data_IF_469050938323
#
_entry.id   IF_469050938323
#
_cell.length_a   1.000
_cell.length_b   1.000
_cell.length_c   1.000
_cell.angle_alpha   90.00
_cell.angle_beta   90.00
_cell.angle_gamma   90.00
#
_symmetry.space_group_name_H-M   'P 1'
#
loop_
_entity.id
_entity.type
_entity.pdbx_description
1 polymer ?
#
# COMPACT_ATOMS: atom_id res chain seq x y z
N UNK A 1 -42.16 -37.09 17.59
CA UNK A 1 -41.19 -36.79 16.70
C UNK A 1 -39.85 -37.02 17.50
N UNK A 2 -39.32 -38.23 17.13
CA UNK A 2 -37.71 -38.28 17.36
C UNK A 2 -36.46 -37.21 17.12
N UNK A 3 -35.40 -36.83 18.03
CA UNK A 3 -34.90 -36.11 17.64
C UNK A 3 -33.79 -36.51 17.01
N UNK A 4 -32.39 -36.24 16.07
CA UNK A 4 -31.36 -37.01 15.93
C UNK A 4 -30.24 -36.80 17.60
N UNK A 5 -29.97 -37.64 18.24
CA UNK A 5 -29.51 -37.52 19.10
C UNK A 5 -27.97 -37.36 18.59
N UNK A 6 -27.31 -37.07 18.97
CA UNK A 6 -25.11 -37.46 19.33
C UNK A 6 -24.85 -38.48 20.38
N UNK A 7 -23.84 -38.52 19.75
CA UNK A 7 -23.19 -39.60 21.03
C UNK A 7 -22.94 -39.38 22.03
N UNK A 8 -22.56 -39.99 23.38
CA UNK A 8 -22.40 -39.57 24.89
C UNK A 8 -21.11 -39.13 24.67
N UNK A 9 -20.78 -37.76 25.13
CA UNK A 9 -19.29 -37.76 25.46
C UNK A 9 -18.50 -37.94 25.72
N UNK A 10 -18.82 -39.11 26.86
CA UNK A 10 -18.18 -39.87 27.78
C UNK A 10 -17.50 -41.32 27.00
N UNK A 11 -18.72 -41.63 25.93
CA UNK A 11 -18.53 -42.71 24.90
C UNK A 11 -16.66 -42.56 24.46
N UNK A 12 -16.32 -44.23 24.34
CA UNK A 12 -14.32 -43.55 24.14
C UNK A 12 -15.18 -44.63 22.75
N UNK A 13 -14.36 -43.98 21.68
CA UNK A 13 -14.79 -44.38 20.34
C UNK A 13 -12.91 -44.26 19.78
N UNK A 14 -12.40 -45.02 19.59
CA UNK A 14 -11.44 -46.05 18.61
C UNK A 14 -11.40 -45.54 17.20
N UNK A 15 -11.02 -44.45 16.68
CA UNK A 15 -10.79 -44.26 15.34
C UNK A 15 -9.21 -44.53 14.95
N UNK A 16 -9.40 -45.56 13.88
CA UNK A 16 -8.47 -46.58 13.04
C UNK A 16 -7.96 -45.69 11.92
N UNK A 17 -8.22 -44.54 11.67
CA UNK A 17 -7.88 -44.19 10.89
C UNK A 17 -6.46 -43.57 10.74
N UNK A 18 -6.03 -43.27 9.81
CA UNK A 18 -4.78 -42.05 9.64
C UNK A 18 -4.85 -40.92 9.52
N UNK A 19 -4.42 -39.74 9.84
CA UNK A 19 -4.74 -38.31 9.90
C UNK A 19 -5.37 -37.87 7.92
N UNK A 20 -4.40 -38.81 7.03
CA UNK A 20 -5.14 -38.33 5.75
C UNK A 20 -6.13 -38.90 5.43
N UNK A 21 -6.49 -40.05 5.38
CA UNK A 21 -8.05 -40.47 5.32
C UNK A 21 -9.04 -39.52 6.06
N UNK A 22 -9.05 -38.54 6.86
CA UNK A 22 -9.56 -37.53 7.63
C UNK A 22 -10.07 -36.60 6.92
N UNK A 23 -8.83 -36.21 6.38
CA UNK A 23 -9.02 -35.23 5.28
C UNK A 23 -9.58 -35.18 3.91
N UNK A 24 -10.60 -34.78 2.96
CA UNK A 24 -10.65 -35.09 2.12
C UNK A 24 -9.84 -34.91 1.17
N UNK A 25 -9.91 -35.15 0.18
CA UNK A 25 -9.23 -35.13 -1.28
C UNK A 25 -8.79 -33.79 -1.92
N UNK A 26 -10.08 -33.47 -1.78
CA UNK A 26 -10.71 -31.89 -2.50
C UNK A 26 -10.36 -30.63 -1.67
N UNK A 27 -9.79 -31.53 -0.13
CA UNK A 27 -9.96 -30.38 0.68
C UNK A 27 -8.51 -29.01 0.44
N UNK A 28 -8.92 -28.10 0.75
CA UNK A 28 -7.78 -26.74 -0.03
C UNK A 28 -6.66 -26.64 1.30
N UNK A 29 -6.31 -27.50 2.28
CA UNK A 29 -5.14 -27.23 2.76
C UNK A 29 -4.27 -28.54 2.01
N UNK A 30 -4.56 -29.15 1.07
CA UNK A 30 -3.68 -30.01 0.15
C UNK A 30 -3.04 -29.13 -0.70
N UNK A 31 -3.54 -27.91 -1.28
CA UNK A 31 -2.65 -27.09 -1.76
C UNK A 31 -1.68 -26.45 -0.95
N UNK A 32 -2.37 -26.17 0.13
CA UNK A 32 -1.13 -25.09 1.23
C UNK A 32 -0.04 -26.17 1.23
N UNK A 33 0.02 -27.54 1.12
CA UNK A 33 1.10 -28.19 1.84
C UNK A 33 1.81 -28.27 0.18
N UNK A 34 1.46 -28.78 -0.87
CA UNK A 34 2.07 -28.94 -1.86
C UNK A 34 2.14 -27.36 -2.78
N UNK A 35 1.79 -26.08 -1.98
CA UNK A 35 2.51 -25.06 -2.62
C UNK A 35 3.37 -25.10 -1.86
N UNK A 36 4.00 -24.83 -0.54
CA UNK A 36 4.78 -24.85 0.21
C UNK A 36 5.97 -25.68 0.32
N UNK A 37 6.03 -27.12 -0.44
CA UNK A 37 6.64 -28.15 -0.53
C UNK A 37 7.24 -28.00 -1.74
N UNK A 38 6.31 -26.91 -3.01
CA UNK A 38 7.30 -26.41 -3.86
C UNK A 38 8.20 -25.40 -4.07
N UNK A 39 8.57 -25.23 -2.80
CA UNK A 39 9.57 -23.69 -3.02
C UNK A 39 10.78 -23.89 -1.97
N UNK A 40 11.57 -23.47 -2.60
CA UNK A 40 13.14 -23.50 -2.33
C UNK A 40 13.24 -22.24 -1.19
N UNK A 41 13.03 -22.28 -0.08
CA UNK A 41 12.80 -21.47 1.39
C UNK A 41 14.48 -21.18 1.50
N UNK A 42 15.68 -21.85 0.89
CA UNK A 42 17.13 -21.02 0.86
C UNK A 42 16.89 -19.84 0.05
N UNK A 43 16.46 -20.24 -0.78
CA UNK A 43 16.86 -19.08 -1.96
C UNK A 43 15.60 -18.21 -1.73
N UNK A 44 14.32 -18.24 -0.95
CA UNK A 44 14.04 -17.32 -0.79
C UNK A 44 13.95 -16.29 0.84
N UNK A 45 14.96 -16.48 1.06
CA UNK A 45 16.03 -15.84 1.94
C UNK A 45 15.40 -15.93 3.39
N UNK A 46 14.65 -17.76 3.29
CA UNK A 46 14.83 -17.65 4.71
C UNK A 46 15.76 -18.10 5.38
N UNK A 47 16.02 -17.58 7.07
CA UNK A 47 16.95 -17.79 7.90
C UNK A 47 17.32 -19.51 8.17
N UNK A 48 18.48 -19.41 7.92
CA UNK A 48 18.71 -21.15 8.20
C UNK A 48 19.45 -21.00 9.88
N UNK A 49 19.11 -21.97 10.17
CA UNK A 49 19.45 -22.41 12.04
C UNK A 49 20.41 -23.37 12.04
N UNK A 50 21.45 -23.13 12.41
CA UNK A 50 22.95 -23.32 12.73
C UNK A 50 22.70 -24.85 13.38
N UNK A 51 22.84 -26.25 13.10
CA UNK A 51 23.04 -27.54 13.50
C UNK A 51 23.66 -27.44 15.22
N UNK A 52 24.60 -26.05 15.42
CA UNK A 52 25.25 -26.16 16.95
C UNK A 52 24.75 -25.02 17.90
N UNK A 53 23.54 -24.90 17.75
CA UNK A 53 22.45 -24.17 18.75
C UNK A 53 22.76 -25.05 20.25
N UNK A 54 22.59 -24.70 21.53
CA UNK A 54 22.83 -25.28 22.23
C UNK A 54 20.98 -24.98 22.60
N UNK A 55 19.86 -25.76 22.77
CA UNK A 55 19.00 -25.34 23.26
C UNK A 55 17.81 -26.20 22.81
N UNK A 56 16.42 -26.06 22.59
CA UNK A 56 14.98 -26.96 21.95
C UNK A 56 15.15 -26.83 20.73
N UNK A 57 15.27 -28.08 20.09
CA UNK A 57 15.04 -28.18 17.99
C UNK A 57 14.38 -27.25 17.95
N UNK A 58 14.63 -26.67 16.74
CA UNK A 58 13.91 -25.65 16.20
C UNK A 58 12.85 -26.32 15.33
N UNK A 59 11.49 -25.67 14.70
CA UNK A 59 10.64 -25.87 14.01
C UNK A 59 10.90 -26.16 12.07
N UNK A 60 10.64 -27.01 11.49
CA UNK A 60 11.24 -27.25 10.22
C UNK A 60 10.16 -25.49 9.58
N UNK A 61 11.32 -24.90 8.94
CA UNK A 61 10.55 -23.56 8.73
C UNK A 61 9.05 -24.10 7.58
N UNK A 62 9.12 -24.70 6.54
CA UNK A 62 8.27 -25.09 5.69
C UNK A 62 6.77 -25.43 6.67
N UNK A 63 6.89 -25.87 7.67
CA UNK A 63 5.82 -25.97 8.73
C UNK A 63 5.14 -24.59 9.36
N UNK A 64 6.03 -24.04 10.19
CA UNK A 64 5.56 -22.48 10.44
C UNK A 64 5.21 -21.33 8.73
N UNK A 65 5.77 -21.87 7.44
CA UNK A 65 5.11 -21.43 6.97
C UNK A 65 3.63 -21.96 6.10
N UNK A 66 3.21 -23.39 6.70
CA UNK A 66 2.09 -23.58 5.69
C UNK A 66 0.92 -23.60 7.19
N UNK A 67 1.71 -23.22 8.52
CA UNK A 67 0.54 -22.33 9.64
C UNK A 67 0.11 -21.48 9.19
N UNK A 68 1.17 -20.61 8.38
CA UNK A 68 0.90 -19.00 8.32
C UNK A 68 0.21 -18.56 7.75
N UNK A 69 0.88 -19.73 6.04
CA UNK A 69 -0.51 -19.79 5.08
C UNK A 69 -1.95 -19.89 5.27
N UNK A 70 -1.92 -21.01 5.81
CA UNK A 70 -3.43 -21.55 6.10
C UNK A 70 -3.86 -20.68 6.85
N UNK A 71 -3.53 -19.52 8.00
CA UNK A 71 -3.98 -18.72 8.63
C UNK A 71 -4.65 -17.40 8.14
N UNK A 72 -3.78 -17.07 7.10
CA UNK A 72 -4.22 -16.15 6.16
C UNK A 72 -5.49 -16.61 5.48
N UNK A 73 -5.33 -17.62 4.50
CA UNK A 73 -6.37 -18.17 3.88
C UNK A 73 -7.75 -18.16 4.57
N UNK A 74 -7.57 -18.95 5.95
CA UNK A 74 -8.49 -18.88 6.83
C UNK A 74 -9.28 -18.06 7.90
N UNK A 75 -8.46 -17.08 7.29
CA UNK A 75 -9.12 -15.66 7.98
C UNK A 75 -8.33 -15.48 10.00
N UNK A 76 -7.77 -16.49 10.55
CA UNK A 76 -6.55 -16.57 11.82
C UNK A 76 -5.64 -15.86 11.58
N UNK A 77 -5.27 -14.65 11.75
CA UNK A 77 -4.33 -14.14 11.77
C UNK A 77 -3.67 -13.61 12.57
N UNK A 78 -3.74 -13.90 14.07
CA UNK A 78 -3.62 -14.28 15.17
C UNK A 78 -2.63 -15.32 15.83
N UNK A 79 -1.44 -15.24 15.94
CA UNK A 79 -0.80 -16.49 16.38
C UNK A 79 -1.05 -17.37 17.64
N UNK A 80 -1.81 -16.52 18.41
CA UNK A 80 -2.47 -17.19 19.70
C UNK A 80 -3.42 -17.60 19.19
N UNK A 81 -4.65 -17.58 17.87
CA UNK A 81 -5.18 -18.33 17.71
C UNK A 81 -4.61 -19.42 16.81
N UNK A 82 -3.81 -19.03 16.20
CA UNK A 82 -2.92 -20.30 15.34
C UNK A 82 -2.81 -21.57 16.29
N UNK A 83 -2.15 -20.93 17.71
CA UNK A 83 -1.64 -21.84 18.38
C UNK A 83 -2.71 -22.64 18.80
N UNK A 84 -3.77 -21.67 19.35
CA UNK A 84 -5.01 -22.96 19.50
C UNK A 84 -5.60 -23.96 18.62
N UNK A 85 -5.69 -23.29 17.46
CA UNK A 85 -6.10 -24.06 15.92
C UNK A 85 -5.39 -25.04 15.78
N UNK A 86 -3.45 -25.13 16.23
CA UNK A 86 -2.89 -26.24 15.50
C UNK A 86 -3.52 -27.19 16.99
N UNK A 87 -3.64 -27.23 18.05
CA UNK A 87 -4.33 -27.92 19.33
C UNK A 87 -5.74 -28.80 18.65
N UNK A 88 -6.62 -28.14 18.16
CA UNK A 88 -7.65 -29.09 17.83
C UNK A 88 -8.56 -29.02 16.70
N UNK A 89 -7.30 -28.27 15.73
CA UNK A 89 -7.96 -28.18 14.18
C UNK A 89 -7.39 -29.12 13.49
N UNK A 90 -8.73 -30.57 12.95
CA UNK A 90 -7.96 -30.99 12.38
C UNK A 90 -7.02 -31.28 10.99
N UNK A 91 -7.21 -30.01 9.84
CA UNK A 91 -6.62 -29.72 8.39
C UNK A 91 -5.28 -29.12 9.41
N UNK A 92 -5.02 -28.78 10.16
CA UNK A 92 -4.02 -27.78 10.83
C UNK A 92 -3.32 -29.20 11.06
N UNK A 93 -3.49 -30.06 12.38
CA UNK A 93 -2.80 -31.22 12.61
C UNK A 93 -2.12 -32.02 11.50
N UNK A 94 -3.07 -32.53 10.86
CA UNK A 94 -2.48 -32.59 9.53
C UNK A 94 -1.32 -32.29 8.26
N UNK A 95 -1.50 -30.53 8.13
CA UNK A 95 -0.68 -30.07 7.29
C UNK A 95 0.96 -29.84 8.25
N UNK A 96 0.94 -29.99 9.61
CA UNK A 96 1.78 -29.68 10.08
C UNK A 96 2.46 -30.66 11.12
N UNK A 97 1.60 -32.26 11.10
CA UNK A 97 2.10 -33.20 11.64
C UNK A 97 1.86 -32.80 13.01
N UNK A 98 0.86 -32.73 13.45
CA UNK A 98 0.30 -32.32 14.77
C UNK A 98 1.10 -31.56 15.70
N UNK A 99 2.51 -30.79 14.90
CA UNK A 99 3.37 -30.19 15.95
C UNK A 99 2.58 -28.98 16.08
N UNK A 100 2.47 -28.14 17.58
CA UNK A 100 1.86 -27.24 17.96
C UNK A 100 2.84 -25.89 18.61
N UNK A 101 3.33 -25.37 17.61
CA UNK A 101 4.18 -24.23 18.02
C UNK A 101 3.68 -23.17 18.89
N UNK A 102 4.21 -22.68 19.72
CA UNK A 102 3.46 -21.44 20.45
C UNK A 102 3.30 -20.03 19.78
N UNK A 103 2.69 -19.54 20.25
CA UNK A 103 2.43 -18.21 19.25
C UNK A 103 3.66 -16.97 19.58
N UNK A 104 4.83 -17.07 20.43
CA UNK A 104 5.66 -16.40 20.11
C UNK A 104 6.75 -16.77 19.42
N UNK A 105 6.46 -18.39 18.97
CA UNK A 105 7.68 -19.15 17.97
C UNK A 105 6.87 -18.67 16.60
N UNK A 106 5.58 -18.59 16.23
CA UNK A 106 4.37 -18.11 15.54
C UNK A 106 4.97 -16.73 14.74
N UNK A 107 4.66 -15.81 15.82
CA UNK A 107 4.94 -14.38 15.29
C UNK A 107 6.71 -14.02 15.43
N UNK A 108 7.46 -14.62 15.94
CA UNK A 108 8.97 -14.52 15.17
C UNK A 108 9.35 -15.49 14.11
N UNK A 109 8.74 -16.31 13.43
CA UNK A 109 8.80 -16.37 12.17
C UNK A 109 8.64 -15.69 11.41
N UNK A 110 7.75 -14.76 11.58
CA UNK A 110 7.35 -13.79 10.22
C UNK A 110 8.24 -12.72 10.67
N UNK A 111 8.55 -12.16 11.86
CA UNK A 111 9.28 -11.25 12.25
C UNK A 111 10.98 -11.52 11.61
N UNK A 112 11.58 -12.61 11.47
CA UNK A 112 12.72 -12.96 11.35
C UNK A 112 12.68 -13.03 9.97
N UNK A 113 11.55 -13.56 9.39
CA UNK A 113 11.97 -13.32 7.47
C UNK A 113 10.78 -12.53 6.64
N UNK A 114 11.01 -11.23 7.52
CA UNK A 114 9.99 -10.19 6.81
C UNK A 114 10.06 -10.58 5.11
N UNK A 115 11.29 -10.06 5.10
CA UNK A 115 11.68 -9.91 3.15
C UNK A 115 11.34 -11.44 2.63
N UNK A 116 11.22 -12.62 2.98
CA UNK A 116 10.68 -14.03 2.13
C UNK A 116 9.62 -13.53 2.19
N UNK A 117 8.85 -13.13 2.60
CA UNK A 117 7.51 -13.13 2.49
C UNK A 117 7.17 -12.74 0.96
N UNK A 118 7.78 -11.28 0.46
CA UNK A 118 7.47 -10.78 -0.54
C UNK A 118 8.19 -11.78 -1.71
N UNK A 119 9.14 -12.20 -1.46
CA UNK A 119 9.49 -13.15 -2.63
C UNK A 119 9.07 -14.66 -2.86
N UNK A 120 8.54 -15.18 -1.64
CA UNK A 120 6.96 -15.93 -2.00
C UNK A 120 6.17 -15.25 -2.78
N UNK A 121 5.68 -14.36 -2.28
CA UNK A 121 4.46 -13.45 -3.67
C UNK A 121 5.01 -14.06 -5.38
N UNK A 122 6.05 -13.20 -5.40
CA UNK A 122 6.92 -13.36 -6.48
C UNK A 122 7.46 -14.62 -7.03
N UNK A 123 7.54 -15.69 -6.53
CA UNK A 123 8.01 -17.21 -6.78
C UNK A 123 6.71 -17.72 -7.05
N UNK A 124 5.44 -17.44 -6.22
CA UNK A 124 3.88 -17.71 -6.72
C UNK A 124 3.23 -17.02 -8.14
N UNK A 125 3.56 -15.69 -8.21
CA UNK A 125 3.68 -15.26 -9.67
C UNK A 125 4.19 -16.10 -10.88
N UNK A 126 5.35 -16.07 -10.34
CA UNK A 126 6.16 -17.28 -11.49
C UNK A 126 5.51 -18.49 -12.07
N UNK A 127 5.36 -18.97 -10.61
CA UNK A 127 4.64 -20.33 -10.75
C UNK A 127 3.06 -20.03 -12.07
N UNK A 128 2.37 -19.18 -11.45
CA UNK A 128 1.21 -18.87 -12.18
C UNK A 128 1.40 -18.48 -13.83
N UNK A 129 2.46 -17.52 -13.62
CA UNK A 129 2.45 -17.23 -14.70
C UNK A 129 2.99 -18.26 -15.57
N UNK A 130 3.96 -19.25 -15.50
CA UNK A 130 4.54 -20.51 -16.10
C UNK A 130 3.01 -21.18 -16.57
N UNK A 131 2.20 -21.63 -15.78
CA UNK A 131 1.18 -22.19 -15.99
C UNK A 131 0.08 -21.42 -17.29
N UNK A 132 0.51 -20.27 -17.36
CA UNK A 132 -0.22 -19.41 -18.37
C UNK A 132 -1.36 -18.71 -18.09
N UNK A 133 -1.35 -18.31 -16.98
CA UNK A 133 -2.62 -17.55 -16.25
C UNK A 133 -2.32 -16.43 -16.09
N UNK A 134 -1.19 -15.72 -16.20
CA UNK A 134 -1.04 -14.45 -15.93
C UNK A 134 0.21 -14.28 -17.38
N UNK A 135 -0.74 -13.45 -18.27
CA UNK A 135 0.03 -12.94 -19.53
C UNK A 135 1.24 -11.98 -19.23
N UNK A 136 0.86 -11.02 -18.92
CA UNK A 136 1.91 -9.57 -18.87
C UNK A 136 1.51 -8.52 -19.94
N UNK A 137 0.69 -8.54 -20.35
CA UNK A 137 0.18 -7.83 -21.39
C UNK A 137 -0.19 -6.35 -21.02
N UNK A 138 -1.15 -6.40 -19.99
CA UNK A 138 -1.92 -5.41 -19.38
C UNK A 138 -1.12 -5.51 -17.93
N UNK A 139 -1.17 -4.44 -17.44
CA UNK A 139 -1.16 -4.71 -15.45
C UNK A 139 -1.46 -3.60 -15.33
N UNK A 140 -2.62 -3.50 -14.16
CA UNK A 140 -3.07 -2.41 -14.00
C UNK A 140 -2.23 -2.11 -12.19
N UNK A 141 -1.66 -1.02 -12.10
CA UNK A 141 -1.60 -0.17 -10.74
C UNK A 141 -2.42 0.34 -10.46
N UNK A 142 -2.45 -0.17 -8.82
CA UNK A 142 -3.79 0.48 -7.71
C UNK A 142 -3.50 0.53 -6.24
N UNK A 143 -3.85 1.90 -5.52
CA UNK A 143 -3.09 1.69 -4.22
C UNK A 143 -4.44 1.77 -3.36
N UNK A 144 -4.03 0.71 -1.68
CA UNK A 144 -5.16 1.10 -1.30
C UNK A 144 -4.89 1.71 0.40
N UNK A 145 -5.66 2.32 0.94
CA UNK A 145 -5.01 2.51 2.39
C UNK A 145 -5.62 1.42 3.73
N UNK A 146 -5.03 1.29 4.09
CA UNK A 146 -5.36 -0.22 5.17
C UNK A 146 -4.89 0.65 6.47
N UNK A 147 -5.53 0.18 7.55
CA UNK A 147 -5.49 1.17 8.77
C UNK A 147 -4.21 0.72 9.47
N UNK A 148 -3.56 1.11 10.23
CA UNK A 148 -2.30 0.84 11.35
C UNK A 148 -2.71 0.49 12.68
N UNK A 149 -2.02 -0.47 13.57
CA UNK A 149 -2.18 -0.69 14.41
C UNK A 149 -2.14 0.83 15.59
N UNK A 150 -3.05 1.83 15.50
CA UNK A 150 -2.66 3.00 16.21
C UNK A 150 -3.75 3.74 16.33
N UNK A 151 -3.82 4.71 17.39
CA UNK A 151 -4.40 5.58 17.59
C UNK A 151 -4.29 7.46 16.76
N UNK A 152 -5.38 7.92 16.54
CA UNK A 152 -4.96 8.94 15.62
C UNK A 152 -4.59 10.08 16.88
N UNK A 153 -4.57 9.96 18.30
CA UNK A 153 -4.45 10.46 19.51
C UNK A 153 -2.43 10.58 19.30
N UNK A 154 -1.94 9.29 19.11
CA UNK A 154 -0.65 9.24 19.02
C UNK A 154 -0.04 9.55 17.83
N UNK A 155 -0.49 10.29 17.02
CA UNK A 155 -0.23 11.10 15.86
C UNK A 155 0.01 12.39 16.03
N UNK A 156 1.56 12.98 16.00
CA UNK A 156 1.56 14.63 16.39
C UNK A 156 1.96 14.81 14.59
N UNK A 157 1.73 16.43 14.73
CA UNK A 157 1.70 17.08 13.55
C UNK A 157 2.35 18.71 14.02
N UNK A 158 2.93 19.18 13.23
CA UNK A 158 3.31 20.59 13.60
C UNK A 158 2.20 21.59 14.33
N UNK A 159 1.45 21.48 13.89
CA UNK A 159 -0.70 22.21 14.06
C UNK A 159 -1.04 21.98 15.69
N UNK A 160 -0.55 20.22 15.95
CA UNK A 160 -1.52 19.75 16.99
C UNK A 160 -0.35 20.16 18.21
N UNK A 161 0.90 20.35 17.83
CA UNK A 161 1.88 20.37 18.69
C UNK A 161 1.60 22.05 19.08
N UNK A 162 1.28 22.54 18.09
CA UNK A 162 1.15 24.18 18.33
C UNK A 162 0.05 24.62 19.13
N UNK A 163 -0.98 23.64 18.82
CA UNK A 163 -2.15 24.23 19.99
C UNK A 163 -1.88 23.38 21.58
N UNK A 164 -0.61 22.65 21.50
CA UNK A 164 -0.53 22.04 22.85
C UNK A 164 0.22 23.18 23.42
N UNK A 165 1.23 23.80 22.90
CA UNK A 165 2.05 24.31 23.49
C UNK A 165 1.09 25.67 23.94
N UNK A 166 0.68 26.07 23.26
CA UNK A 166 -0.62 27.26 23.64
C UNK A 166 -1.78 26.90 24.27
N UNK A 167 -2.05 25.80 24.57
CA UNK A 167 -2.38 25.58 25.96
C UNK A 167 -2.22 25.40 26.81
N UNK A 168 -0.39 24.56 26.77
CA UNK A 168 0.06 24.91 27.88
C UNK A 168 0.49 25.99 28.67
N UNK A 169 0.76 26.90 27.49
CA UNK A 169 1.30 28.03 27.97
C UNK A 169 0.03 29.38 28.99
N UNK A 170 -1.39 28.93 28.65
CA UNK A 170 -2.39 29.70 28.80
C UNK A 170 -2.51 28.58 30.33
N UNK A 171 -2.45 27.89 30.53
CA UNK A 171 -2.64 26.74 31.74
C UNK A 171 -1.35 27.33 33.19
N UNK A 172 -0.23 27.58 32.13
CA UNK A 172 1.18 28.07 33.06
C UNK A 172 0.53 29.58 33.72
N UNK A 173 -0.09 29.93 32.68
CA UNK A 173 -0.15 32.18 33.21
C UNK A 173 -1.01 31.91 34.02
N UNK A 174 -1.76 31.00 33.82
CA UNK A 174 -3.40 30.62 35.11
C UNK A 174 -2.75 30.27 36.30
N UNK A 175 -1.97 29.47 36.41
CA UNK A 175 -1.40 28.96 37.64
C UNK A 175 -0.70 30.40 38.62
N UNK A 176 0.43 30.80 38.03
CA UNK A 176 0.99 31.67 38.07
C UNK A 176 0.29 32.67 38.59
N UNK A 177 -0.90 33.13 37.79
CA UNK A 177 -1.82 34.35 38.05
C UNK A 177 -2.55 33.92 40.00
N UNK A 178 -3.45 32.71 39.70
CA UNK A 178 -3.67 31.88 40.64
C UNK A 178 -2.45 32.54 42.33
N UNK A 179 -1.49 31.93 41.74
CA UNK A 179 0.18 31.92 43.04
C UNK A 179 0.06 33.15 43.27
N UNK A 180 -0.40 34.13 42.53
CA UNK A 180 -0.26 35.79 43.01
C UNK A 180 -1.52 36.09 43.95
N UNK A 181 -2.60 35.25 43.65
CA UNK A 181 -3.85 35.88 44.72
C UNK A 181 -3.82 35.27 46.06
N UNK A 182 -3.13 33.99 46.16
CA UNK A 182 -3.80 32.96 47.02
C UNK A 182 -2.10 32.45 47.67
N UNK A 183 -1.79 32.61 49.21
CA UNK A 183 -0.86 31.95 49.24
C UNK A 183 -0.89 30.39 49.67
N UNK A 184 0.52 30.24 49.09
CA UNK A 184 1.30 28.68 48.58
C UNK A 184 0.80 27.89 49.08
N UNK A 185 -0.28 27.36 47.94
CA UNK A 185 -0.48 26.17 48.12
C UNK A 185 0.03 25.35 47.52
N UNK A 186 1.04 23.99 47.71
CA UNK A 186 1.84 23.45 47.04
C UNK A 186 1.22 22.34 46.03
N UNK A 187 -0.59 22.33 45.86
CA UNK A 187 -0.70 21.39 44.90
C UNK A 187 -0.87 22.61 43.58
N UNK A 188 -0.72 23.63 43.78
CA UNK A 188 -0.53 24.84 42.51
C UNK A 188 1.17 24.63 41.81
N UNK A 189 2.15 24.55 42.71
CA UNK A 189 3.52 24.57 42.41
C UNK A 189 3.92 23.41 41.05
N UNK A 190 3.25 22.10 42.23
CA UNK A 190 2.90 20.82 41.38
C UNK A 190 2.18 20.75 40.16
N UNK A 191 1.43 21.48 39.93
CA UNK A 191 0.27 21.67 38.78
C UNK A 191 1.08 22.48 37.43
N UNK A 192 2.45 23.76 38.37
CA UNK A 192 2.64 24.61 37.44
C UNK A 192 3.71 23.77 37.02
N UNK A 193 4.73 23.03 37.36
CA UNK A 193 5.71 22.25 37.11
C UNK A 193 5.15 21.61 36.05
N UNK A 194 4.26 20.75 35.86
CA UNK A 194 3.56 19.59 35.50
C UNK A 194 3.34 20.11 33.81
N UNK A 195 3.01 21.50 33.55
CA UNK A 195 2.57 21.87 32.60
C UNK A 195 3.98 22.97 31.63
N UNK A 196 5.13 23.01 32.91
CA UNK A 196 5.96 23.32 32.39
C UNK A 196 7.23 22.17 31.45
N UNK A 197 6.62 21.19 32.15
CA UNK A 197 7.60 19.73 32.02
C UNK A 197 6.58 19.13 30.35
N UNK A 198 5.62 19.73 30.33
CA UNK A 198 4.33 19.27 28.93
C UNK A 198 4.86 20.31 28.38
N UNK A 199 5.15 21.35 27.95
CA UNK A 199 5.65 22.36 27.18
C UNK A 199 7.00 22.07 26.61
N UNK A 200 7.97 22.18 27.54
CA UNK A 200 9.16 21.44 27.08
C UNK A 200 9.16 20.04 26.31
N UNK A 201 8.68 18.79 26.31
CA UNK A 201 7.96 18.11 25.57
C UNK A 201 7.68 18.07 24.37
N UNK A 202 6.56 19.02 24.60
CA UNK A 202 5.84 19.35 23.07
C UNK A 202 6.96 19.81 22.30
N UNK A 203 7.54 21.27 22.97
CA UNK A 203 8.52 21.82 22.08
C UNK A 203 9.65 20.62 21.35
N UNK A 204 10.45 19.86 22.72
CA UNK A 204 11.74 18.74 22.15
C UNK A 204 10.71 18.19 20.72
N UNK A 205 9.28 17.49 20.89
CA UNK A 205 8.78 16.89 19.65
C UNK A 205 8.45 17.65 18.56
N UNK A 206 8.46 19.38 18.93
CA UNK A 206 8.02 19.82 17.48
C UNK A 206 9.25 20.01 16.84
N UNK A 207 10.57 20.29 17.52
CA UNK A 207 11.98 20.05 17.15
C UNK A 207 12.55 19.22 16.08
N UNK A 208 11.99 18.16 16.79
CA UNK A 208 12.68 16.52 16.42
C UNK A 208 11.82 16.44 14.65
N UNK A 209 10.64 16.64 14.75
CA UNK A 209 10.16 16.77 13.53
C UNK A 209 10.32 17.65 12.35
N UNK A 210 11.02 18.68 12.78
CA UNK A 210 12.10 19.75 12.26
C UNK A 210 12.70 18.66 11.38
N UNK A 211 13.32 18.71 12.01
CA UNK A 211 15.29 18.20 12.53
C UNK A 211 15.36 16.99 11.39
N UNK A 212 14.05 16.27 11.32
CA UNK A 212 13.44 14.74 10.51
C UNK A 212 12.98 15.25 9.31
N UNK A 213 12.52 16.47 8.88
CA UNK A 213 11.97 16.85 7.92
C UNK A 213 10.54 16.32 7.66
N UNK A 214 9.67 16.20 8.77
CA UNK A 214 8.90 16.03 8.43
C UNK A 214 7.57 16.38 8.79
N UNK A 215 6.44 16.05 8.39
CA UNK A 215 5.02 16.77 8.30
C UNK A 215 4.55 15.91 9.41
N UNK A 216 4.46 14.92 9.97
CA UNK A 216 3.71 13.81 11.23
C UNK A 216 4.67 13.12 11.37
N UNK A 217 4.69 12.63 13.02
CA UNK A 217 4.97 11.23 13.12
C UNK A 217 3.94 10.44 14.38
N UNK A 218 4.24 9.48 14.12
CA UNK A 218 3.23 8.96 15.07
C UNK A 218 4.43 8.22 16.23
N UNK A 219 3.56 8.18 17.70
CA UNK A 219 4.65 7.70 18.86
C UNK A 219 4.83 6.27 18.73
N UNK A 220 3.92 5.46 18.59
CA UNK A 220 3.99 3.67 18.63
C UNK A 220 4.82 3.19 16.87
N UNK A 221 3.91 3.39 16.15
CA UNK A 221 4.28 3.09 14.64
C UNK A 221 4.70 4.67 13.95
N UNK A 222 6.28 4.37 13.74
CA UNK A 222 6.74 5.27 13.27
C UNK A 222 6.98 5.70 11.70
N UNK A 223 6.44 4.30 11.27
CA UNK A 223 6.22 4.62 9.58
C UNK A 223 4.99 4.50 9.58
N UNK A 224 3.97 4.54 10.23
CA UNK A 224 2.65 4.99 9.94
C UNK A 224 1.99 6.52 9.16
N UNK A 225 1.38 6.58 8.53
CA UNK A 225 0.88 8.14 8.63
C UNK A 225 -0.50 8.06 8.28
N UNK A 226 -1.28 9.46 9.00
CA UNK A 226 -2.21 10.03 8.56
C UNK A 226 -2.65 9.96 7.41
N UNK A 227 -3.36 9.52 6.80
CA UNK A 227 -3.89 9.24 5.37
C UNK A 227 -5.97 9.61 5.17
N UNK A 228 -5.96 10.02 4.11
CA UNK A 228 -7.63 10.14 3.93
C UNK A 228 -8.03 8.57 3.08
N UNK A 229 -8.63 7.76 3.94
CA UNK A 229 -9.03 6.41 3.79
C UNK A 229 -10.63 6.55 3.74
N UNK A 230 -11.58 6.65 2.51
CA UNK A 230 -13.09 6.55 2.64
C UNK A 230 -13.45 7.92 3.08
N UNK A 231 -13.15 8.58 2.92
CA UNK A 231 -13.33 9.96 3.44
C UNK A 231 -13.07 10.39 4.32
N UNK A 232 -12.59 9.67 5.50
CA UNK A 232 -12.02 9.88 7.12
C UNK A 232 -10.40 10.10 6.77
N UNK A 233 -9.81 10.62 8.02
CA UNK A 233 -8.52 10.74 8.24
C UNK A 233 -8.22 9.85 9.02
N UNK A 234 -7.55 8.54 8.63
CA UNK A 234 -7.11 7.47 9.55
C UNK A 234 -5.78 7.14 9.65
N UNK A 235 -5.17 6.58 10.24
CA UNK A 235 -3.75 6.15 10.64
C UNK A 235 -3.63 4.75 9.86
N UNK A 236 -2.92 5.14 8.27
CA UNK A 236 -2.86 3.99 7.74
C UNK A 236 -1.63 3.66 6.96
N UNK A 237 -1.20 2.90 6.58
CA UNK A 237 -0.12 2.19 5.15
C UNK A 237 -0.95 2.69 3.75
N UNK A 238 -0.41 2.67 2.87
CA UNK A 238 -0.81 2.70 1.37
C UNK A 238 -0.17 1.71 0.70
N UNK A 239 -0.99 0.43 0.55
CA UNK A 239 -0.87 -0.68 -0.10
C UNK A 239 -0.99 -0.82 -1.50
N UNK A 240 0.25 -0.56 -2.26
CA UNK A 240 0.39 -0.77 -4.03
C UNK A 240 0.23 -2.06 -4.39
N UNK A 241 -0.20 -2.62 -4.88
CA UNK A 241 -0.28 -3.77 -5.92
C UNK A 241 -0.43 -3.35 -7.46
N UNK A 242 0.25 -4.19 -8.12
CA UNK A 242 0.24 -4.70 -9.75
C UNK A 242 -0.33 -6.03 -9.72
N UNK A 243 -1.44 -5.67 -10.64
CA UNK A 243 -2.41 -6.56 -11.01
C UNK A 243 -2.56 -6.94 -12.57
N UNK A 244 -1.94 -8.49 -12.51
CA UNK A 244 -2.42 -8.58 -14.14
C UNK A 244 -4.35 -8.61 -14.87
N UNK A 245 -4.05 -8.06 -16.20
CA UNK A 245 -5.65 -8.13 -16.54
C UNK A 245 -6.11 -9.75 -16.92
N UNK A 246 -5.63 -10.70 -17.17
CA UNK A 246 -5.92 -11.99 -18.01
C UNK A 246 -6.75 -12.56 -17.14
N UNK A 247 -6.33 -12.86 -15.65
CA UNK A 247 -6.89 -13.70 -14.66
C UNK A 247 -7.04 -13.01 -13.38
N UNK A 248 -6.89 -11.58 -13.31
CA UNK A 248 -6.67 -10.55 -12.03
C UNK A 248 -6.09 -10.99 -10.61
N UNK A 249 -4.77 -11.97 -11.26
CA UNK A 249 -3.84 -12.17 -10.59
C UNK A 249 -2.97 -11.27 -9.78
N UNK A 250 -2.56 -11.05 -8.69
CA UNK A 250 -1.19 -10.06 -7.72
C UNK A 250 -0.16 -10.67 -8.56
N UNK A 251 0.73 -9.72 -9.41
CA UNK A 251 1.72 -9.96 -9.65
C UNK A 251 2.71 -9.38 -8.95
N UNK A 252 2.73 -8.09 -8.49
CA UNK A 252 3.35 -7.97 -6.93
C UNK A 252 2.77 -6.61 -6.06
N UNK A 253 3.47 -6.43 -5.03
CA UNK A 253 2.58 -5.97 -3.93
C UNK A 253 4.20 -5.06 -2.79
N UNK A 254 3.33 -4.11 -2.07
CA UNK A 254 4.24 -3.12 -2.11
C UNK A 254 3.70 -2.31 -0.82
N UNK A 255 3.89 -2.34 0.70
CA UNK A 255 2.93 -1.39 1.56
C UNK A 255 4.30 -0.22 1.55
N UNK A 256 3.85 0.95 1.14
CA UNK A 256 4.56 2.33 1.59
C UNK A 256 4.28 3.27 2.55
N UNK A 257 4.40 4.13 3.07
CA UNK A 257 4.22 5.30 4.15
C UNK A 257 3.80 6.36 2.89
N UNK A 258 3.90 6.53 2.02
CA UNK A 258 3.38 7.69 1.39
C UNK A 258 1.95 8.01 1.20
N UNK A 259 1.51 9.22 1.44
CA UNK A 259 0.27 9.49 1.77
C UNK A 259 -0.74 9.65 0.26
N UNK A 260 0.04 9.99 -0.75
CA UNK A 260 -0.62 9.84 -1.81
C UNK A 260 0.18 9.01 -2.82
N UNK A 261 -0.01 8.73 -4.49
CA UNK A 261 0.45 7.56 -4.91
C UNK A 261 1.17 8.32 -6.36
N UNK A 262 1.37 9.02 -5.83
CA UNK A 262 2.50 10.27 -7.14
C UNK A 262 3.56 9.85 -7.42
N UNK A 263 4.64 8.98 -6.92
CA UNK A 263 5.57 8.35 -6.77
C UNK A 263 5.55 7.08 -7.03
N UNK A 264 4.37 6.51 -6.85
CA UNK A 264 4.49 5.03 -6.69
C UNK A 264 4.27 4.44 -8.32
N UNK A 265 4.19 4.88 -9.50
CA UNK A 265 4.08 4.29 -10.99
C UNK A 265 4.97 3.75 -11.24
N UNK A 266 6.35 4.19 -11.34
CA UNK A 266 7.63 3.38 -11.65
C UNK A 266 8.07 2.70 -11.28
N UNK A 267 8.01 2.72 -9.91
CA UNK A 267 9.18 1.45 -9.08
C UNK A 267 7.99 0.21 -9.17
N UNK A 268 6.45 0.43 -9.12
CA UNK A 268 5.54 -0.72 -9.50
C UNK A 268 5.93 -1.36 -10.81
N UNK A 269 5.90 -0.54 -12.01
CA UNK A 269 5.66 -0.73 -13.23
C UNK A 269 6.86 -1.34 -13.74
N UNK A 270 8.18 -0.73 -13.42
CA UNK A 270 8.92 -1.35 -13.41
C UNK A 270 9.79 -2.84 -12.65
N UNK A 271 9.50 -2.80 -11.74
CA UNK A 271 9.30 -4.18 -11.06
C UNK A 271 8.79 -5.23 -11.40
N UNK A 272 7.12 -5.03 -11.96
CA UNK A 272 6.65 -5.66 -12.53
C UNK A 272 7.19 -6.53 -13.95
N UNK A 273 7.46 -5.21 -14.64
CA UNK A 273 8.08 -5.37 -16.06
C UNK A 273 9.40 -6.78 -15.84
N UNK A 274 9.86 -6.58 -14.77
CA UNK A 274 11.46 -7.17 -14.56
C UNK A 274 11.86 -9.03 -14.35
N UNK A 275 10.29 -8.41 -13.20
CA UNK A 275 9.61 -10.10 -12.84
C UNK A 275 8.85 -11.12 -13.88
N UNK A 276 8.05 -9.87 -14.58
CA UNK A 276 7.41 -10.73 -15.88
C UNK A 276 8.21 -10.98 -17.01
N UNK A 277 9.32 -10.34 -17.47
CA UNK A 277 10.10 -10.81 -18.22
C UNK A 277 9.55 -10.04 -19.34
N UNK A 278 9.17 -9.30 -19.58
CA UNK A 278 8.24 -8.49 -20.73
C UNK A 278 9.06 -7.27 -21.10
N UNK A 279 9.57 -7.42 -22.46
CA UNK A 279 9.98 -6.33 -23.59
C UNK A 279 8.75 -4.78 -23.66
N UNK A 280 7.27 -5.54 -23.59
CA UNK A 280 6.31 -4.23 -23.80
C UNK A 280 5.57 -4.40 -22.58
N UNK A 281 4.66 -3.90 -22.13
CA UNK A 281 3.45 -3.96 -21.07
C UNK A 281 3.12 -2.46 -21.07
N UNK A 282 1.53 -2.94 -21.09
CA UNK A 282 0.47 -1.66 -21.16
C UNK A 282 0.35 -1.64 -19.45
N UNK A 283 0.44 -0.65 -18.74
CA UNK A 283 -0.06 -0.17 -17.55
C UNK A 283 -1.10 0.89 -17.27
N UNK A 284 -2.13 0.59 -16.69
CA UNK A 284 -3.09 1.46 -16.54
C UNK A 284 -3.29 1.72 -15.53
N UNK A 285 -3.17 3.25 -15.14
CA UNK A 285 -3.15 3.40 -13.03
C UNK A 285 -4.20 4.92 -13.50
N UNK A 286 -4.77 5.05 -12.28
CA UNK A 286 -5.40 5.96 -11.36
C UNK A 286 -4.75 7.55 -12.20
N UNK A 287 -5.51 8.15 -11.78
CA UNK A 287 -5.36 10.05 -12.13
C UNK A 287 -4.75 10.23 -10.75
N UNK A 288 -4.88 9.67 -9.71
CA UNK A 288 -3.82 10.05 -8.56
C UNK A 288 -2.11 9.55 -8.67
N UNK A 289 -2.04 9.06 -9.62
CA UNK A 289 -0.40 8.80 -9.73
C UNK A 289 -0.08 9.61 -11.02
N UNK A 290 -0.69 10.47 -11.45
CA UNK A 290 -0.40 11.40 -12.91
C UNK A 290 0.87 12.11 -11.86
N UNK A 291 1.86 11.99 -12.82
CA UNK A 291 3.24 12.52 -12.59
C UNK A 291 4.33 12.33 -13.72
N UNK A 292 4.75 13.70 -14.11
CA UNK A 292 5.65 13.79 -15.33
C UNK A 292 6.75 13.12 -15.49
N UNK A 293 7.69 13.11 -14.04
CA UNK A 293 8.73 12.77 -14.01
C UNK A 293 8.60 10.75 -14.13
N UNK A 294 7.72 10.73 -13.11
CA UNK A 294 7.11 9.24 -13.44
C UNK A 294 6.95 8.43 -14.61
N UNK A 295 5.89 9.19 -15.04
CA UNK A 295 5.54 9.05 -16.86
C UNK A 295 6.65 8.72 -17.42
N UNK A 296 7.28 9.33 -17.73
CA UNK A 296 8.58 9.78 -18.66
C UNK A 296 9.75 8.58 -17.88
N UNK A 297 9.98 7.71 -17.04
CA UNK A 297 10.83 6.91 -16.42
C UNK A 297 10.01 5.54 -16.80
N UNK A 298 9.08 5.59 -16.72
CA UNK A 298 8.07 4.38 -17.53
C UNK A 298 8.35 3.77 -19.43
N UNK A 299 8.11 5.26 -19.68
CA UNK A 299 8.36 5.78 -21.53
C UNK A 299 9.76 5.70 -21.52
N UNK A 300 10.82 5.86 -21.08
CA UNK A 300 11.88 5.60 -21.21
C UNK A 300 12.23 3.68 -21.30
N UNK A 301 11.59 3.23 -20.25
CA UNK A 301 11.42 1.96 -20.06
C UNK A 301 10.75 0.98 -20.88
N UNK A 302 10.26 1.37 -22.38
CA UNK A 302 9.47 1.15 -23.19
C UNK A 302 7.99 0.47 -22.60
N UNK A 303 7.52 1.30 -21.44
CA UNK A 303 6.19 1.02 -21.13
C UNK A 303 4.95 2.08 -21.77
N UNK A 304 4.26 1.40 -21.94
CA UNK A 304 3.41 1.84 -22.63
C UNK A 304 1.87 2.28 -21.11
N UNK A 305 2.02 3.99 -20.97
CA UNK A 305 1.21 4.23 -19.90
C UNK A 305 -0.21 4.75 -20.63
N UNK A 306 -1.24 4.28 -20.21
CA UNK A 306 -2.44 4.73 -19.66
C UNK A 306 -3.38 5.13 -18.35
N UNK A 307 -2.96 7.00 -18.70
CA UNK A 307 -3.39 7.49 -17.22
C UNK A 307 -3.70 8.89 -17.82
N UNK A 308 -5.15 9.12 -17.20
CA UNK A 308 -5.24 10.72 -17.51
C UNK A 308 -5.40 11.66 -17.03
N UNK A 309 -5.17 12.86 -17.25
CA UNK A 309 -4.49 14.18 -16.42
C UNK A 309 -5.45 14.15 -15.48
N UNK A 310 -5.04 14.51 -14.09
CA UNK A 310 -6.19 15.41 -13.23
C UNK A 310 -6.70 16.13 -13.44
N UNK A 311 -7.64 16.60 -13.23
CA UNK A 311 -8.30 17.66 -13.39
C UNK A 311 -7.63 19.11 -11.88
N UNK A 312 -7.02 19.43 -12.25
CA UNK A 312 -7.00 20.55 -11.00
C UNK A 312 -8.06 20.89 -10.27
N UNK A 313 -7.95 20.32 -9.28
CA UNK A 313 -8.48 20.80 -8.49
C UNK A 313 -8.22 22.52 -7.65
N UNK A 314 -7.74 23.68 -8.23
CA UNK A 314 -7.35 24.47 -7.83
C UNK A 314 -8.50 24.85 -7.97
N UNK A 315 -9.17 25.61 -6.63
CA UNK A 315 -10.07 26.43 -6.21
C UNK A 315 -9.79 27.92 -6.51
N UNK A 316 -8.76 28.29 -7.20
CA UNK A 316 -8.42 29.77 -7.21
C UNK A 316 -9.91 29.69 -8.41
N UNK A 317 -10.25 30.90 -7.97
CA UNK A 317 -11.63 31.59 -8.44
C UNK A 317 -12.10 30.84 -10.18
N UNK A 318 -13.49 30.53 -9.79
CA UNK A 318 -14.39 29.86 -10.71
C UNK A 318 -14.05 30.59 -12.30
N UNK A 319 -13.57 31.76 -12.63
CA UNK A 319 -13.56 32.50 -13.42
C UNK A 319 -12.15 32.25 -14.33
N UNK A 320 -11.05 31.54 -13.72
CA UNK A 320 -10.08 31.62 -14.80
C UNK A 320 -9.45 30.93 -15.45
N UNK A 321 -9.12 31.17 -16.88
CA UNK A 321 -8.85 29.96 -18.14
C UNK A 321 -7.57 28.95 -17.49
N UNK A 322 -7.92 28.14 -17.26
CA UNK A 322 -7.26 26.91 -16.95
C UNK A 322 -6.20 26.65 -18.16
N UNK A 323 -5.00 26.30 -17.84
CA UNK A 323 -3.53 25.83 -19.07
C UNK A 323 -4.40 25.24 -19.81
N UNK A 324 -4.87 24.57 -19.92
CA UNK A 324 -5.91 23.48 -20.72
C UNK A 324 -6.57 24.22 -21.88
N UNK A 325 -6.90 25.29 -21.50
CA UNK A 325 -7.52 26.28 -23.09
C UNK A 325 -6.75 27.28 -23.67
N UNK A 326 -5.67 26.98 -23.30
CA UNK A 326 -4.18 27.39 -24.35
C UNK A 326 -3.72 26.09 -24.75
N UNK A 327 -3.89 26.40 -26.46
CA UNK A 327 -3.38 25.61 -27.47
C UNK A 327 -1.99 25.92 -27.46
N UNK A 328 -1.16 24.71 -27.69
CA UNK A 328 0.17 24.30 -28.06
C UNK A 328 0.32 23.99 -29.25
N UNK A 329 1.14 25.49 -30.11
CA UNK A 329 1.33 25.50 -31.57
C UNK A 329 2.93 24.58 -31.37
N UNK A 330 3.08 23.17 -32.27
CA UNK A 330 4.50 22.74 -32.11
C UNK A 330 5.39 23.72 -32.83
N UNK A 331 5.09 23.83 -34.37
CA UNK A 331 5.54 24.43 -35.09
C UNK A 331 5.52 25.88 -34.58
N UNK A 332 5.37 26.48 -34.28
CA UNK A 332 5.27 27.98 -33.72
C UNK A 332 6.32 27.96 -32.38
N UNK A 333 6.26 27.07 -31.71
CA UNK A 333 6.57 27.17 -30.64
C UNK A 333 5.91 28.10 -29.49
N UNK A 334 4.65 28.60 -29.52
CA UNK A 334 4.32 29.24 -28.89
C UNK A 334 2.47 28.61 -28.36
N UNK A 335 1.99 29.45 -27.72
CA UNK A 335 0.99 28.88 -27.38
C UNK A 335 -0.61 29.98 -27.50
N UNK A 336 -1.66 29.47 -27.84
CA UNK A 336 -2.94 30.23 -28.38
C UNK A 336 -3.91 30.50 -27.51
N UNK A 337 -3.94 31.47 -26.90
CA UNK A 337 -4.95 31.63 -25.36
C UNK A 337 -6.28 32.04 -26.29
N UNK A 338 -7.27 31.47 -25.25
CA UNK A 338 -8.80 31.97 -25.30
C UNK A 338 -9.32 32.88 -26.27
N UNK A 339 -8.53 33.73 -26.00
CA UNK A 339 -9.03 35.37 -26.92
C UNK A 339 -8.33 35.46 -28.63
N UNK A 340 -7.66 34.16 -28.37
CA UNK A 340 -7.25 34.20 -29.73
C UNK A 340 -5.83 34.87 -30.21
N UNK A 341 -5.28 35.15 -28.89
CA UNK A 341 -3.89 35.98 -29.09
C UNK A 341 -2.46 34.82 -28.97
N UNK A 342 -1.45 34.83 -29.32
CA UNK A 342 0.12 34.04 -29.24
C UNK A 342 0.63 35.02 -27.79
N UNK A 343 0.77 33.48 -27.07
CA UNK A 343 2.14 33.83 -26.03
C UNK A 343 3.40 33.16 -26.50
N UNK A 344 4.53 33.63 -26.62
CA UNK A 344 5.59 33.81 -26.85
C UNK A 344 6.80 32.87 -25.94
N UNK A 345 7.71 32.75 -26.21
CA UNK A 345 9.05 31.69 -25.16
C UNK A 345 9.23 33.34 -24.58
N UNK A 346 9.08 33.15 -23.24
CA UNK A 346 9.62 34.26 -22.28
C UNK A 346 10.98 34.20 -21.88
N UNK A 347 11.45 33.04 -21.22
CA UNK A 347 12.59 32.51 -20.35
C UNK A 347 12.03 30.91 -19.63
N UNK A 348 13.44 30.60 -19.29
CA UNK A 348 13.27 28.85 -19.11
C UNK A 348 13.13 29.44 -17.00
N UNK A 349 12.75 28.39 -16.57
CA UNK A 349 12.70 28.21 -15.24
C UNK A 349 13.24 26.99 -15.48
N UNK A 350 13.23 26.59 -13.60
CA UNK A 350 13.09 25.05 -13.20
C UNK A 350 12.71 25.00 -12.05
N UNK A 351 12.04 24.27 -11.56
CA UNK A 351 11.04 23.54 -9.97
C UNK A 351 10.99 22.33 -10.02
N UNK A 352 11.79 22.26 -8.60
CA UNK A 352 11.93 20.95 -7.90
C UNK A 352 12.85 19.94 -9.11
N UNK A 353 13.95 20.34 -9.78
CA UNK A 353 14.93 20.13 -10.42
C UNK A 353 14.37 19.68 -11.97
N UNK A 354 12.87 20.27 -12.42
CA UNK A 354 12.60 20.06 -13.62
C UNK A 354 12.79 21.39 -14.29
N UNK A 355 12.80 21.28 -15.71
CA UNK A 355 13.11 22.80 -16.20
C UNK A 355 11.55 22.49 -17.01
N UNK A 356 11.48 24.17 -17.35
CA UNK A 356 10.38 24.10 -17.89
C UNK A 356 10.61 25.59 -18.98
N UNK A 357 10.16 25.76 -19.59
CA UNK A 357 9.69 27.08 -20.49
C UNK A 357 8.71 28.04 -20.16
N UNK A 358 8.33 29.40 -20.00
CA UNK A 358 7.64 29.76 -19.83
C UNK A 358 7.33 30.94 -21.16
N UNK A 359 6.04 30.69 -21.33
CA UNK A 359 5.18 31.67 -22.34
C UNK A 359 4.34 32.91 -22.07
N UNK A 360 4.54 33.99 -22.54
CA UNK A 360 3.83 35.09 -21.69
C UNK A 360 2.80 35.88 -23.19
N UNK A 361 2.18 36.11 -23.02
CA UNK A 361 1.16 37.33 -23.65
C UNK A 361 1.39 38.55 -24.08
N UNK A 362 1.74 39.19 -24.99
CA UNK A 362 2.07 40.52 -25.24
C UNK A 362 1.28 41.57 -24.94
N UNK A 363 -0.44 41.41 -25.25
CA UNK A 363 -1.44 42.08 -25.70
C UNK A 363 -2.15 41.94 -24.52
N UNK A 364 -1.85 41.13 -23.15
CA UNK A 364 -2.02 41.34 -22.19
C UNK A 364 -3.04 42.19 -21.46
N UNK A 365 -2.21 42.99 -21.26
CA UNK A 365 -3.01 44.06 -21.01
C UNK A 365 -4.06 45.19 -21.29
N UNK A 366 -4.48 45.01 -22.71
CA UNK A 366 -5.60 45.52 -23.42
C UNK A 366 -6.84 44.43 -23.19
N UNK A 367 -6.62 43.45 -23.26
CA UNK A 367 -7.45 42.41 -23.33
C UNK A 367 -8.88 42.56 -22.77
N UNK A 368 -10.21 42.72 -23.19
CA UNK A 368 -11.24 42.44 -22.59
C UNK A 368 -11.24 40.62 -21.71
N UNK A 369 -10.82 39.88 -21.84
CA UNK A 369 -10.48 38.67 -21.27
C UNK A 369 -9.68 38.81 -20.19
N UNK A 370 -9.19 39.90 -19.71
CA UNK A 370 -7.94 39.72 -18.59
C UNK A 370 -8.39 39.37 -17.44
N UNK A 371 -9.20 39.93 -17.22
CA UNK A 371 -10.36 39.77 -15.62
C UNK A 371 -10.40 38.01 -15.46
N UNK A 372 -11.08 37.62 -16.43
CA UNK A 372 -11.83 35.68 -16.50
C UNK A 372 -9.89 34.85 -16.89
N UNK A 373 -8.75 35.68 -17.16
CA UNK A 373 -7.52 35.04 -17.70
C UNK A 373 -6.41 35.01 -15.97
N UNK A 374 -6.25 35.97 -15.97
CA UNK A 374 -5.42 36.51 -15.00
C UNK A 374 -5.53 37.31 -14.01
N UNK A 375 -5.05 37.42 -12.93
CA UNK A 375 -5.12 38.52 -11.65
C UNK A 375 -3.59 38.75 -11.73
N UNK A 376 -2.61 38.87 -12.68
CA UNK A 376 -1.39 39.47 -12.88
C UNK A 376 -1.65 40.96 -13.44
N UNK A 377 -0.80 41.86 -13.13
CA UNK A 377 -0.87 43.35 -13.22
C UNK A 377 -0.35 43.33 -14.95
N UNK A 378 0.50 42.46 -15.03
CA UNK A 378 1.03 42.60 -16.28
C UNK A 378 0.78 41.67 -17.62
N UNK A 379 0.77 40.29 -17.34
CA UNK A 379 0.90 39.29 -18.30
C UNK A 379 0.21 38.05 -17.98
N UNK A 380 -0.40 37.55 -18.47
CA UNK A 380 -0.51 35.91 -18.56
C UNK A 380 0.31 35.49 -18.98
N UNK A 381 1.00 33.79 -17.68
CA UNK A 381 2.32 33.45 -18.59
C UNK A 381 2.02 31.49 -18.32
N UNK A 382 2.29 31.02 -19.40
CA UNK A 382 1.90 29.52 -19.12
C UNK A 382 3.63 28.50 -18.91
N UNK A 383 3.34 27.56 -18.09
CA UNK A 383 4.43 26.93 -18.18
C UNK A 383 4.16 25.54 -18.98
N UNK A 384 5.39 25.25 -20.02
CA UNK A 384 5.78 23.86 -20.48
C UNK A 384 7.00 23.31 -19.69
N UNK A 385 6.82 21.83 -19.15
CA UNK A 385 7.81 21.01 -19.08
C UNK A 385 8.59 20.80 -20.43
N UNK A 386 9.96 20.49 -20.42
CA UNK A 386 10.62 20.22 -21.83
C UNK A 386 10.01 18.83 -22.06
N UNK A 387 9.94 17.89 -21.37
CA UNK A 387 9.17 16.66 -21.82
C UNK A 387 7.76 16.35 -21.93
N UNK A 388 7.00 17.90 -22.01
CA UNK A 388 5.48 18.41 -21.81
C UNK A 388 4.94 17.27 -23.01
N UNK A 389 5.91 16.86 -24.24
CA UNK A 389 5.31 16.30 -25.31
C UNK A 389 4.86 14.94 -25.17
N UNK A 390 5.44 14.29 -23.95
CA UNK A 390 5.38 12.59 -23.66
C UNK A 390 3.82 12.68 -22.94
N UNK A 391 3.69 13.61 -22.47
CA UNK A 391 2.37 13.58 -21.76
C UNK A 391 1.19 13.70 -22.22
N UNK A 392 1.58 14.96 -23.30
CA UNK A 392 0.52 14.70 -24.19
C UNK A 392 0.19 13.79 -25.53
N UNK A 393 1.35 13.30 -25.55
CA UNK A 393 1.08 11.29 -26.07
C UNK A 393 0.70 10.46 -25.97
N UNK A 394 0.24 10.35 -24.14
CA UNK A 394 0.22 9.37 -23.40
C UNK A 394 -1.29 9.97 -23.16
N UNK A 395 -1.84 11.28 -23.28
CA UNK A 395 -3.03 11.93 -23.39
C UNK A 395 -4.36 11.21 -24.82
N UNK A 396 -3.37 11.14 -25.34
CA UNK A 396 -3.79 11.20 -26.56
C UNK A 396 -4.15 9.51 -26.79
N UNK A 397 -2.67 8.78 -26.81
CA UNK A 397 -3.01 7.53 -26.27
C UNK A 397 -3.75 6.80 -26.08
N UNK A 398 -4.30 7.32 -24.41
CA UNK A 398 -5.28 6.83 -23.67
C UNK A 398 -6.66 7.07 -24.00
N UNK A 399 -6.98 8.46 -24.45
CA UNK A 399 -7.74 8.67 -25.18
C UNK A 399 -8.93 7.68 -26.31
N UNK A 400 -7.53 7.59 -27.45
CA UNK A 400 -7.45 6.25 -28.29
C UNK A 400 -8.21 4.80 -27.63
N UNK A 401 -7.37 4.77 -26.60
CA UNK A 401 -7.19 3.14 -26.25
C UNK A 401 -8.82 3.43 -24.48
N UNK A 402 -9.50 4.04 -24.81
CA UNK A 402 -10.33 4.63 -23.65
C UNK A 402 -10.88 3.27 -22.88
N UNK A 403 -11.76 2.41 -23.91
CA UNK A 403 -12.51 1.06 -23.79
C UNK A 403 -11.39 0.24 -22.76
N UNK A 404 -10.00 0.23 -23.04
CA UNK A 404 -9.26 -0.49 -22.26
C UNK A 404 -8.68 0.22 -21.33
N UNK A 405 -8.55 1.43 -21.04
CA UNK A 405 -8.53 1.95 -19.62
C UNK A 405 -9.54 1.53 -18.71
N UNK A 406 -10.98 1.69 -19.14
CA UNK A 406 -11.86 1.52 -18.70
C UNK A 406 -12.18 0.20 -17.57
N UNK A 407 -11.87 -0.36 -18.25
CA UNK A 407 -11.06 -2.06 -17.74
C UNK A 407 -10.43 -1.95 -16.19
N UNK A 408 -9.45 -0.83 -15.59
CA UNK A 408 -8.67 -0.56 -15.06
C UNK A 408 -9.69 -1.17 -13.35
N UNK A 409 -10.80 -0.69 -13.56
CA UNK A 409 -11.92 -0.49 -12.38
C UNK A 409 -12.18 -1.70 -11.79
N UNK A 410 -12.78 -2.71 -12.79
CA UNK A 410 -13.03 -4.09 -12.58
C UNK A 410 -12.30 -4.71 -12.66
N UNK A 411 -10.46 -4.84 -12.90
CA UNK A 411 -9.25 -5.32 -12.38
C UNK A 411 -8.72 -5.16 -11.04
N UNK A 412 -8.77 -4.09 -10.73
CA UNK A 412 -8.32 -3.70 -9.21
C UNK A 412 -8.88 -3.79 -8.19
N UNK A 413 -10.81 -3.53 -8.17
CA UNK A 413 -11.46 -3.99 -7.16
C UNK A 413 -11.77 -5.52 -7.27
N UNK A 414 -11.26 -6.03 -7.64
CA UNK A 414 -11.55 -7.58 -7.34
C UNK A 414 -10.38 -8.31 -6.34
N UNK A 415 -8.95 -8.13 -6.21
CA UNK A 415 -8.30 -8.32 -5.17
C UNK A 415 -7.96 -7.61 -3.87
N UNK A 416 -8.38 -6.20 -3.93
CA UNK A 416 -8.94 -5.55 -2.65
C UNK A 416 -10.49 -5.42 -2.49
N UNK A 417 -11.29 -6.02 -3.18
CA UNK A 417 -12.76 -6.49 -2.46
C UNK A 417 -12.97 -8.11 -1.69
N UNK A 418 -11.83 -8.60 -2.28
CA UNK A 418 -11.79 -9.97 -1.73
C UNK A 418 -11.08 -10.05 -0.35
N UNK A 419 -9.96 -9.11 -0.51
CA UNK A 419 -8.95 -9.14 0.61
C UNK A 419 -9.72 -8.10 2.09
N UNK A 420 -10.65 -6.71 1.55
CA UNK A 420 -10.77 -5.90 2.50
C UNK A 420 -12.63 -6.90 3.11
N UNK A 421 -13.41 -7.12 2.14
CA UNK A 421 -14.79 -7.78 2.44
C UNK A 421 -14.53 -9.10 2.97
N UNK A 422 -13.86 -10.11 2.03
CA UNK A 422 -14.15 -11.70 1.77
C UNK A 422 -13.11 -11.82 2.79
N UNK A 423 -11.68 -11.43 3.04
CA UNK A 423 -10.92 -12.02 4.44
C UNK A 423 -10.93 -11.45 5.38
N UNK A 424 -11.31 -9.79 5.31
CA UNK A 424 -11.60 -9.24 6.66
C UNK A 424 -10.66 -8.26 6.96
N UNK A 425 -9.29 -7.94 5.99
CA UNK A 425 -8.05 -7.47 6.64
C UNK A 425 -8.40 -5.68 5.96
N UNK A 426 -9.14 -5.20 6.94
CA UNK A 426 -9.06 -3.63 6.72
C UNK A 426 -7.92 -2.97 7.84
N UNK A 427 -7.17 -4.16 8.71
CA UNK A 427 -6.12 -3.29 9.57
C UNK A 427 -4.67 -4.48 9.41
N UNK A 428 -4.13 -3.98 9.97
CA UNK A 428 -2.64 -4.36 9.90
C UNK A 428 -2.42 -4.78 11.49
N UNK A 429 -2.15 -6.05 11.82
CA UNK A 429 -1.59 -6.30 13.21
C UNK A 429 -0.34 -6.24 13.73
N UNK A 430 0.69 -5.87 12.78
CA UNK A 430 2.02 -5.69 12.65
C UNK A 430 2.27 -4.06 12.80
N UNK A 431 3.12 -3.62 13.28
CA UNK A 431 4.03 -2.37 13.09
C UNK A 431 5.42 -2.36 12.29
N UNK A 432 5.92 -1.30 12.25
CA UNK A 432 6.89 -1.30 11.13
C UNK A 432 6.65 -1.20 9.92
N UNK A 433 7.02 -0.46 8.53
CA UNK A 433 7.00 -0.99 7.39
C UNK A 433 7.08 -2.41 6.95
N UNK A 434 8.80 -2.73 6.91
CA UNK A 434 8.90 -3.99 6.79
C UNK A 434 8.15 -5.43 7.56
N UNK A 435 7.56 -4.83 8.57
CA UNK A 435 6.38 -6.13 9.24
C UNK A 435 5.72 -6.11 8.50
N UNK A 436 5.21 -4.68 7.91
CA UNK A 436 3.83 -4.37 7.27
C UNK A 436 3.78 -5.34 6.10
N UNK A 437 4.81 -4.60 5.25
CA UNK A 437 5.11 -5.40 4.18
C UNK A 437 4.91 -6.77 3.97
N UNK A 438 5.44 -7.66 5.16
CA UNK A 438 5.27 -8.82 5.14
C UNK A 438 3.89 -9.75 5.37
N UNK A 439 3.16 -9.03 6.12
CA UNK A 439 2.13 -8.97 6.63
C UNK A 439 1.43 -8.80 4.97
N UNK A 440 1.21 -7.28 4.36
CA UNK A 440 0.58 -7.28 3.03
C UNK A 440 0.83 -8.41 2.37
N UNK A 441 2.26 -9.12 1.85
CA UNK A 441 2.44 -9.42 1.18
C UNK A 441 1.86 -11.44 1.77
N UNK A 442 1.25 -11.71 2.91
CA UNK A 442 0.68 -12.53 3.48
C UNK A 442 -1.11 -12.86 2.77
N UNK A 443 -1.09 -11.70 2.73
CA UNK A 443 -2.49 -10.87 2.36
C UNK A 443 -2.90 -11.30 0.55
N UNK A 444 -1.86 -11.06 -0.16
CA UNK A 444 -1.65 -11.19 -1.72
C UNK A 444 -1.48 -12.88 -1.96
N UNK A 445 -0.53 -13.45 -1.22
CA UNK A 445 -0.98 -15.12 -1.24
C UNK A 445 -1.55 -15.45 -0.92
N UNK A 446 -2.29 -15.48 -0.14
CA UNK A 446 -3.40 -15.65 0.41
C UNK A 446 -4.57 -15.60 -0.83
N UNK A 447 -4.94 -14.48 -1.23
CA UNK A 447 -5.69 -14.27 -2.69
C UNK A 447 -5.04 -14.81 -3.54
N UNK A 448 -4.32 -15.19 -4.28
CA UNK A 448 -3.88 -15.67 -5.57
C UNK A 448 -3.95 -16.87 -5.28
N UNK A 449 -4.11 -17.81 -3.77
CA UNK A 449 -4.32 -19.34 -3.90
C UNK A 449 -5.75 -19.13 -3.95
N UNK A 450 -6.64 -18.87 -2.99
CA UNK A 450 -8.00 -18.31 -3.16
C UNK A 450 -8.76 -18.58 -4.51
N UNK A 451 -7.82 -17.42 -5.40
CA UNK A 451 -7.95 -17.32 -6.48
C UNK A 451 -7.45 -18.52 -7.46
N UNK A 452 -6.53 -19.41 -7.07
CA UNK A 452 -6.32 -20.79 -7.93
C UNK A 452 -7.43 -21.71 -7.84
N UNK A 453 -7.51 -21.65 -6.54
CA UNK A 453 -8.81 -22.75 -5.72
C UNK A 453 -10.53 -22.39 -6.69
N UNK A 454 -10.28 -20.91 -7.13
CA UNK A 454 -11.26 -21.11 -7.69
C UNK A 454 -11.64 -21.15 -8.97
N UNK A 455 -10.58 -21.70 -9.87
CA UNK A 455 -10.32 -22.06 -11.57
C UNK A 455 -10.17 -23.13 -11.59
N UNK A 456 -9.22 -23.72 -11.06
CA UNK A 456 -9.09 -25.15 -10.80
C UNK A 456 -9.03 -26.05 -9.27
N UNK A 457 -9.53 -27.60 -9.07
CA UNK A 457 -10.04 -28.47 -8.74
C UNK A 457 -8.28 -28.59 -8.08
N UNK A 458 -8.38 -28.75 -6.52
CA UNK A 458 -7.70 -29.46 -5.58
C UNK A 458 -6.18 -30.00 -6.23
N UNK A 459 -7.01 -31.41 -6.72
CA UNK A 459 -6.09 -32.54 -6.86
C UNK A 459 -5.19 -31.60 -8.34
N UNK A 460 -5.63 -31.31 -8.94
CA UNK A 460 -4.71 -30.44 -10.52
C UNK A 460 -3.99 -29.59 -9.71
N UNK A 461 -4.29 -28.74 -8.79
CA UNK A 461 -2.95 -27.98 -8.23
C UNK A 461 -2.17 -28.47 -7.60
N UNK A 462 -2.46 -29.26 -7.06
CA UNK A 462 -1.26 -30.31 -6.16
C UNK A 462 -0.22 -31.01 -7.12
N UNK A 463 -0.89 -31.78 -8.37
CA UNK A 463 -0.11 -32.00 -9.61
C UNK A 463 0.32 -31.07 -9.95
N UNK A 464 -0.06 -29.56 -9.79
CA UNK A 464 0.77 -28.33 -10.97
C UNK A 464 2.00 -27.91 -9.91
N UNK A 465 1.56 -27.75 -8.48
CA UNK A 465 2.79 -27.48 -7.63
C UNK A 465 3.90 -28.32 -7.87
N UNK A 466 3.83 -30.21 -7.09
CA UNK A 466 4.87 -31.07 -7.60
C UNK A 466 5.58 -31.32 -8.58
N UNK A 467 5.04 -30.93 -10.04
CA UNK A 467 6.22 -30.23 -10.62
C UNK A 467 6.58 -29.34 -11.21
N UNK A 468 5.97 -27.94 -10.55
CA UNK A 468 7.08 -26.73 -10.69
C UNK A 468 7.95 -26.57 -9.35
N UNK A 469 7.97 -26.88 -8.64
CA UNK A 469 9.05 -27.50 -7.46
C UNK A 469 10.24 -28.35 -7.76
#
# INVERSE_FOLDING_TARGET
MSYIEGLDRMQINIVTTSLDELIDPENPVRVIDAFVDSLDLATLGFKEYSENQRGQSPYRRSDLLKLHVYGYLNKIRSSRNLEAESRRNIELMWLINSICPDHRTIAGFVSDNKKAFRNILRELTLIIKGWGFIDGKIVVIDGTKIRAQNSSSNCITQSKLNKKIEYAEEQIEKYLTEMYKEEMDLNYSEKLKKYQDLKADYEKQKQELKDEGLEQKNLIDKDSRRMKNNGRLEICYNVQSVVDSKNHFVVDAVTVNDVNDQNQLSPMALNAKKLLKKRKMKVLVDTGYYNGSEIKKCIDQKLQVLIRKSKANNQTQDNQFRKERFLYDTERDCYTCPAGKDLFFFENTSKNGMKYKRYAGTECLSCGMKEKCTTSKTKRTVQRWEHEHLLDLVEKYTTENIETYRLRRCIVEHPFGTIKRTLGYSYFLRKNLESVNAESSSMFIAYNLKRLLSMLSVSELCERFKVAG
#
